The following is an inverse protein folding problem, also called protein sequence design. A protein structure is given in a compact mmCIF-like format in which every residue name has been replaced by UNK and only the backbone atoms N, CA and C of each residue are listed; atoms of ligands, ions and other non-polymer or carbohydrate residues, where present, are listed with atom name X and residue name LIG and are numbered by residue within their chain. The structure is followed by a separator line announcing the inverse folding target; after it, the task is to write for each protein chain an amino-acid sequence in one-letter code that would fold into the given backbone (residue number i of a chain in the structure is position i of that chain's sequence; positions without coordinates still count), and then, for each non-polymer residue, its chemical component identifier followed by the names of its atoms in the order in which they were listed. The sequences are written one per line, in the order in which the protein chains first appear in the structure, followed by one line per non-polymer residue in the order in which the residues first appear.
data_IF_917671431848
#
_entry.id   IF_917671431848
#
_cell.length_a   1.000
_cell.length_b   1.000
_cell.length_c   1.000
_cell.angle_alpha   90.00
_cell.angle_beta   90.00
_cell.angle_gamma   90.00
#
_symmetry.space_group_name_H-M   'P 1'
#
loop_
_entity.id
_entity.type
_entity.pdbx_description
1 polymer ?
#
# COMPACT_ATOMS: atom_id res chain seq x y z
N UNK A 1 -0.90 35.13 1.17
CA UNK A 1 -1.35 34.92 0.25
C UNK A 1 -1.83 33.83 -0.08
N UNK A 2 -2.92 33.42 0.42
CA UNK A 2 -3.47 32.34 -0.14
C UNK A 2 -3.69 31.96 -1.65
N UNK A 3 -3.28 31.27 -2.30
CA UNK A 3 -4.15 30.75 -3.54
C UNK A 3 -5.57 29.65 -3.68
N UNK A 4 -5.91 30.48 -4.28
CA UNK A 4 -7.67 29.44 -4.65
C UNK A 4 -7.32 28.07 -5.34
N UNK A 5 -7.75 27.32 -4.79
CA UNK A 5 -7.61 25.77 -5.16
C UNK A 5 -9.05 25.80 -6.41
N UNK A 6 -8.03 26.29 -7.69
CA UNK A 6 -9.65 26.46 -8.78
C UNK A 6 -8.77 25.04 -9.94
N UNK A 7 -9.30 24.39 -9.84
CA UNK A 7 -9.85 23.79 -10.97
C UNK A 7 -11.45 22.91 -10.90
N UNK A 8 -11.86 23.70 -12.26
CA UNK A 8 -13.31 23.66 -12.58
C UNK A 8 -13.66 22.51 -13.15
N UNK A 9 -14.30 21.70 -12.31
CA UNK A 9 -15.10 20.42 -12.84
C UNK A 9 -16.63 20.90 -13.61
N UNK A 10 -16.74 21.15 -14.69
CA UNK A 10 -18.15 21.10 -14.51
C UNK A 10 -19.19 20.31 -14.65
N UNK A 11 -20.23 19.90 -14.07
CA UNK A 11 -21.20 18.74 -13.80
C UNK A 11 -22.62 19.08 -14.44
N UNK A 12 -22.79 18.57 -15.30
CA UNK A 12 -24.23 18.80 -15.90
C UNK A 12 -24.97 17.74 -15.28
N UNK A 13 -25.94 18.27 -14.96
CA UNK A 13 -27.20 17.76 -14.09
C UNK A 13 -28.43 17.52 -15.11
N UNK A 14 -28.43 15.87 -15.71
CA UNK A 14 -29.39 15.76 -16.31
C UNK A 14 -30.29 14.80 -15.45
N UNK A 15 -31.79 14.74 -15.11
CA UNK A 15 -32.58 13.77 -14.48
C UNK A 15 -32.83 12.99 -15.85
N UNK A 16 -33.03 11.85 -15.47
CA UNK A 16 -33.93 11.01 -16.38
C UNK A 16 -34.47 9.87 -15.05
N UNK A 17 -36.07 9.70 -15.32
CA UNK A 17 -36.98 9.06 -14.34
C UNK A 17 -36.98 7.54 -14.53
N UNK A 18 -36.96 6.40 -13.76
CA UNK A 18 -37.10 4.62 -13.56
C UNK A 18 -38.27 4.66 -15.04
N UNK A 19 -37.89 3.42 -15.24
CA UNK A 19 -38.87 2.32 -15.15
C UNK A 19 -38.50 0.71 -14.51
N UNK A 20 -39.35 0.12 -14.06
CA UNK A 20 -38.93 -1.11 -13.68
C UNK A 20 -39.69 -1.95 -14.46
N UNK A 21 -39.28 -3.14 -13.73
CA UNK A 21 -40.14 -5.10 -14.02
C UNK A 21 -39.03 -5.80 -14.58
N UNK A 22 -38.86 -7.27 -14.56
CA UNK A 22 -38.94 -7.82 -13.46
C UNK A 22 -39.04 -9.35 -13.70
N UNK A 23 -38.37 -10.04 -13.49
CA UNK A 23 -38.79 -11.88 -13.35
C UNK A 23 -37.78 -12.52 -13.02
N UNK A 24 -37.69 -13.09 -12.23
CA UNK A 24 -37.03 -14.69 -11.91
C UNK A 24 -36.96 -16.03 -12.61
N UNK A 25 -35.80 -16.90 -11.91
CA UNK A 25 -36.65 -17.91 -12.53
C UNK A 25 -34.71 -18.74 -12.58
N UNK A 26 -35.01 -20.24 -11.87
CA UNK A 26 -34.08 -21.44 -11.28
C UNK A 26 -33.97 -22.35 -11.99
N UNK A 27 -32.69 -22.73 -12.00
CA UNK A 27 -32.42 -24.40 -12.22
C UNK A 27 -31.90 -24.93 -13.27
N UNK A 28 -31.21 -25.90 -13.83
CA UNK A 28 -30.78 -27.10 -13.76
C UNK A 28 -29.52 -27.00 -14.19
N UNK A 29 -28.87 -28.57 -13.57
CA UNK A 29 -27.74 -29.13 -14.05
C UNK A 29 -27.59 -30.16 -15.76
N UNK A 30 -26.40 -30.24 -15.96
CA UNK A 30 -26.28 -31.58 -16.52
C UNK A 30 -25.37 -31.62 -17.64
N UNK A 31 -24.29 -32.35 -17.86
CA UNK A 31 -23.96 -32.76 -18.97
C UNK A 31 -22.40 -33.25 -19.14
N UNK A 32 -21.72 -34.38 -18.83
CA UNK A 32 -20.99 -34.84 -18.95
C UNK A 32 -21.00 -35.10 -20.60
N UNK A 33 -19.74 -35.04 -21.12
CA UNK A 33 -18.72 -36.78 -21.78
C UNK A 33 -17.87 -36.66 -22.33
N UNK A 34 -16.90 -37.28 -21.49
CA UNK A 34 -16.23 -38.34 -23.16
C UNK A 34 -14.58 -37.99 -23.17
N UNK A 35 -13.87 -38.71 -22.88
CA UNK A 35 -12.35 -38.60 -22.91
C UNK A 35 -11.84 -38.41 -24.34
N UNK A 36 -10.32 -38.04 -24.48
CA UNK A 36 -9.90 -38.40 -25.61
C UNK A 36 -8.40 -38.20 -25.38
N UNK A 37 -7.81 -39.21 -25.16
CA UNK A 37 -6.30 -39.50 -24.70
C UNK A 37 -5.67 -39.18 -26.33
N UNK A 38 -4.49 -38.35 -26.28
CA UNK A 38 -3.85 -38.17 -27.75
C UNK A 38 -2.21 -37.12 -26.48
N UNK A 39 -1.26 -38.24 -26.61
CA UNK A 39 -0.38 -37.99 -26.18
C UNK A 39 1.00 -37.37 -27.06
N UNK A 40 0.84 -35.66 -27.13
CA UNK A 40 1.72 -35.12 -27.90
C UNK A 40 2.32 -34.17 -26.67
N UNK A 41 4.24 -34.91 -27.01
CA UNK A 41 5.25 -33.62 -26.34
C UNK A 41 5.07 -32.35 -26.72
N UNK A 42 4.74 -31.22 -25.61
CA UNK A 42 4.94 -30.29 -25.70
C UNK A 42 6.15 -29.51 -26.34
N UNK A 43 5.77 -28.26 -27.47
CA UNK A 43 7.37 -27.67 -27.97
C UNK A 43 7.73 -26.81 -26.66
N UNK A 44 9.02 -26.97 -26.34
CA UNK A 44 9.17 -26.09 -25.41
C UNK A 44 9.93 -24.79 -25.97
N UNK A 45 9.25 -23.22 -25.26
CA UNK A 45 9.49 -21.98 -25.37
C UNK A 45 10.45 -21.65 -26.76
N UNK A 46 10.07 -20.61 -27.26
CA UNK A 46 11.03 -19.60 -28.17
C UNK A 46 12.14 -19.12 -26.81
N UNK A 47 13.28 -19.05 -27.94
CA UNK A 47 14.60 -18.16 -27.24
C UNK A 47 13.98 -17.17 -26.71
N UNK A 48 15.09 -16.28 -26.02
CA UNK A 48 14.90 -14.73 -25.12
C UNK A 48 14.44 -14.14 -26.77
N UNK A 49 13.53 -13.13 -26.63
CA UNK A 49 13.47 -12.17 -27.52
C UNK A 49 12.53 -12.22 -28.57
N UNK A 50 12.00 -13.37 -28.55
CA UNK A 50 11.13 -14.18 -29.61
C UNK A 50 9.51 -14.05 -29.09
N UNK A 51 8.17 -14.03 -29.43
CA UNK A 51 7.39 -14.14 -29.04
C UNK A 51 6.81 -15.10 -30.01
N UNK A 52 5.24 -15.78 -29.57
CA UNK A 52 4.09 -16.26 -30.11
C UNK A 52 3.27 -15.51 -31.10
N UNK A 53 2.97 -15.66 -32.17
CA UNK A 53 1.48 -14.70 -33.04
C UNK A 53 0.47 -16.10 -32.79
N UNK A 54 -0.87 -15.67 -32.02
CA UNK A 54 -1.82 -16.57 -32.69
C UNK A 54 -2.89 -15.71 -32.98
N UNK A 55 -4.08 -16.28 -34.02
CA UNK A 55 -4.33 -17.91 -34.09
C UNK A 55 -3.99 -18.82 -35.04
N UNK A 56 -2.94 -20.00 -34.59
CA UNK A 56 -3.13 -21.04 -35.90
C UNK A 56 -4.31 -22.21 -35.90
N UNK A 57 -4.79 -21.81 -36.78
CA UNK A 57 -5.95 -23.03 -36.75
C UNK A 57 -5.53 -24.28 -37.92
N UNK A 58 -5.65 -24.96 -37.29
CA UNK A 58 -5.15 -26.21 -38.28
C UNK A 58 -4.29 -26.67 -38.82
N UNK A 59 -3.48 -27.64 -38.39
CA UNK A 59 -2.63 -28.69 -39.81
C UNK A 59 -1.00 -28.21 -39.30
N UNK A 60 -0.22 -29.23 -38.75
CA UNK A 60 1.06 -29.35 -39.22
C UNK A 60 2.12 -28.17 -39.14
N UNK A 61 2.47 -27.44 -38.17
CA UNK A 61 3.48 -26.32 -38.70
C UNK A 61 5.09 -26.74 -38.38
N UNK A 62 5.86 -26.44 -38.86
CA UNK A 62 7.19 -26.45 -38.71
C UNK A 62 7.45 -25.43 -38.37
N UNK A 63 8.70 -25.26 -37.62
CA UNK A 63 9.36 -24.17 -36.54
C UNK A 63 9.99 -23.30 -37.09
N UNK A 64 9.16 -22.59 -38.51
CA UNK A 64 9.67 -21.68 -39.10
C UNK A 64 9.04 -19.96 -38.78
N UNK A 65 8.37 -19.70 -37.64
CA UNK A 65 7.44 -18.58 -37.61
C UNK A 65 8.51 -18.13 -36.34
N UNK A 66 9.43 -17.28 -36.16
CA UNK A 66 10.15 -16.47 -35.09
C UNK A 66 10.65 -15.56 -36.20
N UNK A 67 9.63 -14.20 -35.71
CA UNK A 67 9.94 -13.31 -36.67
C UNK A 67 10.41 -12.43 -35.42
N UNK A 68 11.44 -11.35 -35.78
CA UNK A 68 11.90 -10.43 -35.13
C UNK A 68 11.50 -9.39 -35.50
N UNK A 69 10.64 -8.66 -35.03
CA UNK A 69 10.02 -6.67 -35.26
C UNK A 69 8.80 -7.10 -34.59
N UNK A 70 8.10 -5.75 -34.63
CA UNK A 70 7.06 -5.21 -33.90
C UNK A 70 6.13 -4.20 -35.94
N UNK A 71 5.49 -4.26 -35.92
CA UNK A 71 5.26 -3.86 -37.06
C UNK A 71 4.89 -2.57 -36.48
N UNK A 72 5.22 -1.02 -37.17
CA UNK A 72 5.32 0.49 -36.71
C UNK A 72 3.87 0.71 -37.16
N UNK A 73 3.22 0.60 -36.41
CA UNK A 73 1.15 1.28 -36.57
C UNK A 73 0.15 -0.04 -36.54
N UNK A 74 0.10 0.72 -35.09
CA UNK A 74 -0.70 0.78 -34.39
C UNK A 74 -1.06 0.75 -32.58
N UNK A 75 -1.57 2.08 -32.28
CA UNK A 75 -1.58 2.14 -30.41
C UNK A 75 -0.48 2.93 -30.23
N UNK A 76 0.05 3.77 -29.22
CA UNK A 76 0.78 4.40 -28.30
C UNK A 76 -0.27 3.95 -26.94
N UNK A 77 0.27 2.30 -26.52
CA UNK A 77 0.27 1.33 -25.20
C UNK A 77 1.54 2.10 -24.53
N UNK A 78 1.38 3.17 -23.71
CA UNK A 78 2.28 3.22 -22.58
C UNK A 78 2.85 2.10 -21.98
N UNK A 79 4.22 2.08 -21.92
CA UNK A 79 4.68 0.87 -21.56
C UNK A 79 4.08 1.12 -20.22
N UNK A 80 3.64 -0.50 -20.44
CA UNK A 80 3.87 -1.12 -18.49
C UNK A 80 5.38 -1.46 -18.36
N UNK A 81 5.48 -0.87 -17.34
CA UNK A 81 7.39 -0.48 -16.43
C UNK A 81 7.68 -1.95 -16.44
N UNK A 82 8.69 -2.60 -16.82
CA UNK A 82 9.36 -3.48 -16.01
C UNK A 82 8.72 -4.42 -15.43
N UNK A 83 7.53 -5.54 -15.04
CA UNK A 83 7.60 -6.07 -13.77
C UNK A 83 8.08 -7.32 -14.11
N UNK A 84 8.80 -7.27 -12.82
CA UNK A 84 9.36 -8.50 -12.87
C UNK A 84 9.07 -9.62 -12.15
N UNK A 85 9.19 -11.13 -12.66
CA UNK A 85 8.14 -11.90 -12.45
C UNK A 85 7.95 -12.16 -11.30
N UNK A 86 8.89 -11.56 -9.82
CA UNK A 86 8.98 -12.00 -8.46
C UNK A 86 7.87 -11.08 -7.78
N UNK A 87 7.12 -10.21 -8.65
CA UNK A 87 5.58 -9.33 -8.13
C UNK A 87 4.66 -10.08 -8.79
N UNK A 88 4.66 -11.37 -9.16
CA UNK A 88 3.39 -12.42 -9.43
C UNK A 88 3.31 -13.41 -8.38
N UNK A 89 1.91 -13.31 -7.72
CA UNK A 89 1.89 -14.40 -6.81
C UNK A 89 1.68 -15.56 -7.44
N UNK A 90 1.76 -17.01 -7.13
CA UNK A 90 1.39 -18.01 -8.04
C UNK A 90 -0.34 -18.12 -7.48
N UNK A 91 -1.25 -17.94 -8.45
CA UNK A 91 -2.89 -18.57 -8.37
C UNK A 91 -2.38 -20.10 -8.45
N UNK A 92 -2.66 -20.93 -7.87
CA UNK A 92 -2.99 -21.90 -7.80
C UNK A 92 -4.41 -22.33 -8.86
N UNK A 93 -4.43 -22.63 -9.74
CA UNK A 93 -5.15 -23.65 -10.30
C UNK A 93 -5.56 -22.95 -12.23
N UNK A 94 -5.48 -21.70 -12.80
CA UNK A 94 -5.91 -21.54 -13.73
C UNK A 94 -4.75 -20.68 -14.53
N UNK A 95 -4.77 -21.08 -15.88
CA UNK A 95 -3.51 -21.22 -17.03
C UNK A 95 -3.69 -19.41 -17.47
N UNK A 96 -4.29 -18.57 -17.01
CA UNK A 96 -4.53 -17.00 -17.27
C UNK A 96 -3.77 -16.49 -16.09
N UNK A 97 -2.43 -16.10 -16.59
CA UNK A 97 -1.58 -15.34 -15.55
C UNK A 97 -1.73 -13.78 -15.96
N UNK A 98 -2.73 -13.09 -15.25
CA UNK A 98 -3.37 -12.37 -14.97
C UNK A 98 -2.02 -11.41 -14.22
N UNK A 99 -1.24 -10.60 -14.99
CA UNK A 99 -0.25 -9.98 -13.61
C UNK A 99 -0.89 -8.58 -13.67
N UNK A 100 -1.47 -9.38 -12.28
CA UNK A 100 -2.35 -8.01 -11.12
C UNK A 100 -1.40 -7.52 -10.17
N UNK A 101 -0.96 -6.36 -10.42
CA UNK A 101 0.22 -5.50 -9.62
C UNK A 101 0.05 -5.98 -7.90
N UNK A 102 1.19 -6.55 -7.34
CA UNK A 102 0.48 -7.05 -5.95
C UNK A 102 -0.18 -6.23 -4.70
N UNK A 103 -0.27 -5.01 -5.93
CA UNK A 103 -1.27 -3.74 -4.84
C UNK A 103 -2.69 -3.14 -6.00
N UNK A 104 -2.33 -3.96 -7.02
CA UNK A 104 -3.29 -3.91 -7.65
C UNK A 104 -5.28 -3.59 -7.84
N UNK A 105 -5.66 -2.41 -7.41
CA UNK A 105 -6.96 -1.75 -7.40
C UNK A 105 -7.42 -1.22 -5.75
N UNK A 106 -7.13 -1.79 -4.92
CA UNK A 106 -6.70 -1.14 -3.59
C UNK A 106 -6.28 0.29 -3.23
N UNK A 107 -5.62 0.66 -4.40
CA UNK A 107 -4.71 1.89 -4.11
C UNK A 107 -5.02 2.86 -5.53
N UNK A 108 -5.51 2.57 -6.36
CA UNK A 108 -6.11 3.49 -7.45
C UNK A 108 -6.42 4.44 -6.95
N UNK A 109 -7.43 5.20 -6.14
CA UNK A 109 -7.67 6.52 -5.46
C UNK A 109 -6.53 7.47 -5.55
N UNK A 110 -5.49 6.67 -4.54
CA UNK A 110 -3.97 6.93 -3.77
C UNK A 110 -3.10 7.80 -5.24
N UNK A 111 -3.03 6.87 -6.66
CA UNK A 111 -2.07 7.14 -7.78
C UNK A 111 -2.56 8.57 -8.34
N UNK A 112 -4.45 8.47 -8.46
CA UNK A 112 -5.49 9.31 -9.51
C UNK A 112 -4.93 10.96 -8.33
N UNK A 113 -4.77 10.49 -7.00
CA UNK A 113 -4.73 11.76 -6.28
C UNK A 113 -3.03 12.05 -5.64
N UNK A 114 -1.76 11.52 -6.00
CA UNK A 114 -0.82 11.57 -5.83
C UNK A 114 -0.54 13.14 -6.03
N UNK A 115 0.52 13.49 -4.58
CA UNK A 115 0.69 14.61 -4.70
C UNK A 115 2.34 14.88 -3.58
N UNK A 116 2.99 15.02 -4.59
CA UNK A 116 4.53 14.98 -3.61
C UNK A 116 4.44 15.93 -2.97
N UNK A 117 5.65 16.13 -1.71
CA UNK A 117 5.90 16.78 -0.73
C UNK A 117 6.49 17.73 -1.12
N UNK A 118 6.65 19.56 -1.20
CA UNK A 118 7.60 20.29 -1.18
C UNK A 118 8.47 20.76 0.41
N UNK A 119 9.22 21.67 0.23
CA UNK A 119 9.80 21.98 1.56
C UNK A 119 8.89 22.77 3.10
N UNK A 120 7.95 23.81 2.25
CA UNK A 120 6.78 24.22 2.46
C UNK A 120 5.91 23.14 3.31
N UNK A 121 5.63 22.51 2.60
CA UNK A 121 4.05 21.58 2.73
C UNK A 121 4.63 20.63 3.99
N UNK A 122 6.02 20.08 3.92
CA UNK A 122 6.87 19.77 5.22
C UNK A 122 7.41 20.41 6.50
N UNK A 123 7.32 21.39 6.66
CA UNK A 123 7.47 22.17 7.52
C UNK A 123 6.36 23.01 7.58
N UNK A 124 5.00 22.66 6.90
CA UNK A 124 3.88 23.34 7.54
C UNK A 124 3.21 22.03 8.45
N UNK A 125 3.52 20.47 7.82
CA UNK A 125 3.22 19.47 8.88
C UNK A 125 4.18 19.81 10.13
N UNK A 126 5.27 20.02 9.94
CA UNK A 126 5.70 19.84 11.48
C UNK A 126 5.42 21.42 12.26
N UNK A 127 4.38 22.35 11.74
CA UNK A 127 4.36 23.21 12.57
C UNK A 127 5.50 24.28 12.36
N UNK A 128 6.03 24.60 11.61
CA UNK A 128 7.51 24.73 10.96
C UNK A 128 8.66 24.65 12.00
N UNK A 129 8.81 23.75 13.03
CA UNK A 129 9.16 23.05 13.74
C UNK A 129 10.52 22.14 13.13
N UNK A 130 11.18 22.13 11.86
CA UNK A 130 11.77 21.78 11.63
C UNK A 130 13.05 21.92 11.25
N UNK A 131 14.36 22.08 11.06
CA UNK A 131 15.68 22.33 11.26
C UNK A 131 16.01 22.26 9.45
N UNK A 132 15.76 21.48 8.79
CA UNK A 132 16.43 21.09 7.32
C UNK A 132 15.08 20.22 6.46
N UNK A 133 13.85 20.99 6.47
CA UNK A 133 13.20 20.31 5.69
C UNK A 133 13.43 19.70 3.96
N UNK A 134 13.88 20.80 3.65
CA UNK A 134 14.27 21.19 2.02
C UNK A 134 15.28 20.11 1.71
N UNK A 135 16.19 19.52 2.65
CA UNK A 135 16.89 18.41 2.25
C UNK A 135 16.45 16.79 2.39
N UNK A 136 15.21 16.87 3.01
CA UNK A 136 14.86 15.65 3.77
C UNK A 136 13.88 15.04 2.53
N UNK A 137 12.91 16.21 1.94
CA UNK A 137 11.84 16.16 0.70
C UNK A 137 12.53 15.29 0.00
N UNK A 138 13.48 14.97 -0.74
CA UNK A 138 13.51 14.21 -1.83
C UNK A 138 13.53 12.77 -1.22
N UNK A 139 14.19 12.47 -0.17
CA UNK A 139 14.00 11.45 0.34
C UNK A 139 12.81 10.58 0.43
N UNK A 140 11.67 11.42 1.60
CA UNK A 140 10.65 11.32 1.71
C UNK A 140 10.07 10.76 0.62
N UNK A 141 9.84 11.78 -0.52
CA UNK A 141 8.79 11.64 -1.61
C UNK A 141 9.44 10.28 -2.10
N UNK A 142 10.72 9.96 -2.75
CA UNK A 142 11.28 8.91 -3.06
C UNK A 142 10.81 7.62 -2.27
N UNK A 143 10.64 7.44 -1.06
CA UNK A 143 10.34 6.58 -0.03
C UNK A 143 8.62 6.20 -0.62
N UNK A 144 8.35 7.25 -0.43
CA UNK A 144 6.40 7.27 -0.65
C UNK A 144 5.71 6.62 -1.95
N UNK A 145 7.05 7.40 -3.28
CA UNK A 145 6.84 7.05 -4.21
C UNK A 145 6.99 5.44 -4.18
N UNK A 146 7.91 4.71 -3.78
CA UNK A 146 8.43 3.04 -4.26
C UNK A 146 7.25 2.44 -3.09
N UNK A 147 6.15 2.97 -2.42
CA UNK A 147 5.48 1.95 -1.21
C UNK A 147 3.58 2.81 -2.12
N UNK A 148 4.16 3.53 -3.06
CA UNK A 148 3.01 4.49 -3.37
C UNK A 148 1.60 4.92 -2.51
N UNK A 149 2.47 5.60 -1.65
CA UNK A 149 1.88 6.49 -0.19
C UNK A 149 2.07 7.81 -0.58
N UNK A 150 1.55 8.06 -1.70
CA UNK A 150 1.82 9.63 -2.07
C UNK A 150 0.62 10.53 -2.18
N UNK A 151 -0.39 9.98 -1.45
CA UNK A 151 -2.06 10.31 -1.55
C UNK A 151 -2.01 11.47 -0.02
N UNK A 152 -2.85 11.86 0.03
CA UNK A 152 -2.40 13.02 1.32
C UNK A 152 -2.78 12.30 2.44
N UNK A 153 -3.65 11.79 2.64
CA UNK A 153 -3.84 10.91 3.98
C UNK A 153 -2.43 9.90 4.22
N UNK A 154 -1.80 9.07 3.50
CA UNK A 154 -1.11 8.35 3.97
C UNK A 154 0.04 9.22 4.05
N UNK A 155 0.18 10.42 3.24
CA UNK A 155 1.54 11.16 3.84
C UNK A 155 1.05 12.13 5.28
N UNK A 156 -0.04 12.07 5.33
CA UNK A 156 -0.25 12.75 6.71
C UNK A 156 -0.07 11.79 8.02
N UNK A 157 -0.41 10.21 7.53
CA UNK A 157 -0.21 9.09 8.40
C UNK A 157 1.33 8.87 8.91
N UNK A 158 2.27 9.31 7.34
CA UNK A 158 3.08 8.16 7.35
C UNK A 158 4.46 9.52 8.21
N UNK A 159 3.95 11.14 8.22
CA UNK A 159 5.09 11.99 8.57
C UNK A 159 4.66 12.31 9.83
N UNK A 160 3.11 12.15 10.53
CA UNK A 160 3.22 12.06 11.90
C UNK A 160 4.03 11.45 12.97
N UNK A 161 4.01 10.03 12.25
CA UNK A 161 4.79 8.74 13.08
C UNK A 161 6.21 9.35 12.77
N UNK A 162 6.72 9.38 11.43
CA UNK A 162 8.02 10.29 11.90
C UNK A 162 8.19 11.35 12.58
N UNK A 163 7.68 12.34 12.91
CA UNK A 163 8.02 13.47 13.53
C UNK A 163 7.73 12.68 14.97
N UNK A 164 7.11 12.32 15.84
CA UNK A 164 6.98 11.51 16.67
C UNK A 164 8.22 10.75 17.20
N UNK A 165 8.72 9.83 16.62
CA UNK A 165 9.87 8.81 16.28
C UNK A 165 11.01 10.31 16.33
N UNK A 166 11.39 10.75 15.65
CA UNK A 166 12.22 10.91 15.25
C UNK A 166 13.04 12.76 16.07
N UNK A 167 11.79 13.36 16.96
CA UNK A 167 11.52 14.62 17.53
C UNK A 167 11.45 15.20 16.33
N UNK A 168 10.95 15.59 15.76
CA UNK A 168 10.25 16.29 14.60
C UNK A 168 11.60 16.33 13.41
N UNK A 169 12.36 15.00 13.08
CA UNK A 169 13.08 14.94 12.14
C UNK A 169 14.45 15.08 12.61
N UNK A 170 14.76 14.89 14.09
CA UNK A 170 16.17 15.42 14.38
C UNK A 170 16.91 14.29 14.98
N UNK A 171 16.49 13.29 15.52
CA UNK A 171 17.11 12.61 16.02
C UNK A 171 16.56 10.93 14.90
N UNK A 172 17.25 10.48 13.96
CA UNK A 172 16.79 9.22 12.85
C UNK A 172 17.25 8.07 13.98
N UNK A 173 18.46 7.98 14.75
CA UNK A 173 19.32 7.06 15.58
C UNK A 173 19.23 7.28 16.91
N UNK A 174 18.81 6.59 18.12
CA UNK A 174 19.11 6.44 19.15
C UNK A 174 20.05 5.53 19.49
N UNK A 175 21.50 5.95 19.91
CA UNK A 175 22.12 4.82 20.41
C UNK A 175 22.27 4.25 21.85
N UNK A 176 21.46 4.53 22.49
CA UNK A 176 21.25 3.83 23.46
C UNK A 176 20.64 2.98 24.08
N UNK A 177 19.63 2.70 23.22
CA UNK A 177 18.63 1.61 22.79
C UNK A 177 18.71 0.68 21.57
N UNK A 178 19.62 1.59 20.41
CA UNK A 178 19.33 0.74 19.08
C UNK A 178 18.64 0.69 18.31
N UNK A 179 17.34 1.24 18.41
CA UNK A 179 16.65 2.04 17.42
C UNK A 179 16.75 2.94 16.83
N UNK A 180 16.32 2.56 15.28
CA UNK A 180 16.75 3.62 14.18
C UNK A 180 15.84 3.73 13.31
N UNK A 181 15.67 4.56 11.88
CA UNK A 181 15.26 4.61 11.08
C UNK A 181 14.24 5.72 11.51
N UNK A 182 13.39 6.33 10.16
CA UNK A 182 12.19 7.28 10.41
C UNK A 182 10.92 7.27 11.70
N UNK A 183 10.75 5.73 11.72
CA UNK A 183 9.91 5.55 12.75
C UNK A 183 10.12 4.80 13.98
N UNK A 184 11.52 4.88 14.40
CA UNK A 184 12.55 4.39 15.38
C UNK A 184 12.10 3.14 15.46
N UNK A 185 12.85 1.97 14.81
CA UNK A 185 12.29 0.52 14.56
C UNK A 185 13.67 -0.11 15.81
N UNK A 186 13.03 -1.16 16.65
CA UNK A 186 14.37 -2.02 17.24
C UNK A 186 15.17 -2.58 16.31
N UNK A 187 16.33 -2.98 16.41
CA UNK A 187 17.22 -3.84 15.41
C UNK A 187 16.55 -4.79 15.32
N UNK A 188 16.41 -5.98 15.92
CA UNK A 188 15.13 -6.98 15.03
C UNK A 188 14.34 -6.73 13.80
N UNK A 189 13.37 -5.23 13.92
CA UNK A 189 12.77 -4.93 12.84
C UNK A 189 13.74 -4.25 11.51
N UNK A 190 14.75 -3.58 11.59
CA UNK A 190 15.54 -2.73 10.48
C UNK A 190 16.24 -4.57 9.98
N UNK A 191 16.84 -5.31 10.78
CA UNK A 191 17.64 -6.46 10.12
C UNK A 191 16.29 -6.67 8.79
N UNK A 192 15.21 -7.39 9.37
CA UNK A 192 14.13 -7.57 8.18
C UNK A 192 14.19 -7.10 7.34
N UNK A 193 13.94 -5.56 7.54
CA UNK A 193 13.88 -4.75 6.54
C UNK A 193 14.90 -4.61 5.16
N UNK A 194 16.29 -4.68 5.81
CA UNK A 194 17.44 -4.83 5.23
C UNK A 194 17.47 -5.89 4.21
N UNK A 195 16.72 -7.15 4.89
CA UNK A 195 16.74 -8.42 4.15
C UNK A 195 15.90 -8.18 2.99
N UNK A 196 14.84 -7.31 2.68
CA UNK A 196 13.77 -7.13 1.74
C UNK A 196 14.36 -5.88 1.13
N UNK A 197 15.16 -4.48 1.28
CA UNK A 197 15.29 -3.35 0.72
C UNK A 197 16.46 -3.67 0.35
N UNK A 198 15.99 -3.73 -1.48
CA UNK A 198 18.00 -4.29 -1.84
C UNK A 198 19.41 -3.25 -1.95
N UNK A 199 18.79 -2.36 -2.11
CA UNK A 199 19.50 -0.95 -1.56
C UNK A 199 20.01 -0.82 -0.10
N UNK A 200 18.94 -1.36 1.15
CA UNK A 200 19.86 -1.05 2.08
C UNK A 200 20.81 -2.36 2.27
N UNK A 201 20.40 -3.57 1.87
CA UNK A 201 21.48 -4.79 1.60
C UNK A 201 22.80 -4.44 1.45
N UNK A 202 22.78 -3.64 0.33
CA UNK A 202 24.31 -3.16 -0.70
C UNK A 202 24.23 -2.33 0.16
N UNK A 203 24.34 -1.11 0.93
CA UNK A 203 24.67 -0.23 2.13
C UNK A 203 25.26 -1.57 3.36
N UNK A 204 24.85 -2.34 3.53
CA UNK A 204 25.32 -3.35 4.76
C UNK A 204 26.88 -4.05 3.83
N UNK A 205 26.41 -4.42 2.33
CA UNK A 205 27.23 -5.04 2.12
C UNK A 205 28.75 -4.28 1.71
N UNK A 206 28.17 -2.97 1.86
CA UNK A 206 29.58 -1.92 1.81
C UNK A 206 30.24 -1.73 2.79
N UNK A 207 29.38 -1.57 3.48
CA UNK A 207 30.23 -1.16 5.19
C UNK A 207 30.71 -2.45 5.75
N UNK A 208 29.60 -3.62 5.80
CA UNK A 208 30.79 -4.74 6.46
C UNK A 208 31.02 -5.64 5.44
N UNK A 209 31.99 -5.52 4.75
CA UNK A 209 33.07 -6.31 3.58
C UNK A 209 33.11 -7.47 4.29
N UNK A 210 33.50 -7.67 5.22
CA UNK A 210 34.19 -8.99 6.02
C UNK A 210 33.21 -10.05 6.31
N UNK A 211 32.06 -9.29 6.26
CA UNK A 211 30.62 -10.42 7.00
C UNK A 211 29.79 -10.65 5.86
N UNK A 212 30.10 -10.84 4.82
CA UNK A 212 29.64 -11.33 3.69
C UNK A 212 30.59 -13.08 3.39
N UNK A 213 31.49 -13.35 4.36
CA UNK A 213 31.68 -14.82 5.22
C UNK A 213 30.21 -15.23 6.01
N UNK A 214 29.07 -14.72 6.71
CA UNK A 214 27.77 -15.16 7.11
C UNK A 214 26.86 -15.08 6.08
N UNK A 215 25.99 -16.40 6.30
CA UNK A 215 25.09 -16.51 5.67
C UNK A 215 23.89 -15.24 5.22
N UNK A 216 24.45 -14.14 6.09
CA UNK A 216 23.70 -12.94 5.81
C UNK A 216 24.28 -11.79 6.48
N UNK A 217 24.48 -10.64 5.53
CA UNK A 217 24.97 -9.44 5.75
C UNK A 217 24.52 -8.54 6.35
N UNK A 218 22.84 -8.35 6.49
CA UNK A 218 21.94 -7.69 7.13
C UNK A 218 21.81 -8.57 8.82
N UNK A 219 22.79 -9.70 9.23
CA UNK A 219 22.62 -9.59 10.65
C UNK A 219 24.10 -8.74 11.08
N UNK A 220 24.86 -7.94 10.67
CA UNK A 220 26.30 -7.35 10.51
C UNK A 220 26.18 -6.22 11.48
N UNK A 221 27.26 -5.76 12.30
CA UNK A 221 27.24 -4.00 12.70
C UNK A 221 26.01 -4.19 14.18
N UNK A 222 26.36 -3.64 14.79
CA UNK A 222 25.17 -3.16 15.49
C UNK A 222 25.08 -1.20 15.88
N UNK A 223 25.97 -0.51 16.20
CA UNK A 223 25.80 0.70 16.20
C UNK A 223 26.35 1.20 14.74
N UNK A 224 27.09 0.77 14.22
CA UNK A 224 27.28 1.27 12.48
C UNK A 224 25.96 1.14 11.83
N UNK A 225 25.47 -0.02 12.07
CA UNK A 225 24.53 -0.51 10.93
C UNK A 225 23.43 -0.01 11.62
N UNK A 226 22.93 0.26 13.06
CA UNK A 226 22.10 1.48 13.29
C UNK A 226 22.12 3.13 12.38
N UNK A 227 23.83 3.03 12.39
CA UNK A 227 23.75 4.28 11.77
C UNK A 227 23.44 4.40 10.08
N UNK A 228 23.70 3.61 9.40
CA UNK A 228 23.07 3.34 8.12
C UNK A 228 21.79 3.23 7.85
N UNK A 229 20.80 2.81 8.83
CA UNK A 229 19.31 2.59 8.89
C UNK A 229 18.59 3.96 9.41
N UNK A 230 19.76 4.92 10.03
CA UNK A 230 18.92 6.21 10.02
C UNK A 230 19.47 6.81 9.02
N UNK A 231 20.20 6.96 8.20
CA UNK A 231 20.66 7.97 7.15
C UNK A 231 19.05 8.12 6.46
N UNK A 232 18.66 9.34 6.08
CA UNK A 232 17.75 10.29 5.41
C UNK A 232 17.30 8.93 4.22
N UNK A 233 17.89 8.52 3.31
CA UNK A 233 17.80 7.88 1.97
C UNK A 233 17.66 6.20 2.35
N UNK A 234 17.73 5.60 3.78
CA UNK A 234 17.03 4.53 4.28
C UNK A 234 16.01 4.27 5.15
N UNK A 235 16.27 5.16 6.16
CA UNK A 235 15.32 5.63 7.36
C UNK A 235 14.13 5.99 7.08
N UNK A 236 13.48 6.78 5.93
CA UNK A 236 12.51 6.91 4.98
C UNK A 236 11.43 5.30 4.70
N UNK A 237 12.73 4.93 3.59
CA UNK A 237 11.84 3.23 2.95
C UNK A 237 11.66 2.58 3.93
N UNK A 238 12.75 2.46 5.09
CA UNK A 238 12.50 1.73 6.21
C UNK A 238 11.44 1.57 7.06
N UNK A 239 10.35 3.03 6.63
CA UNK A 239 9.30 3.64 7.34
C UNK A 239 8.52 2.60 6.41
N UNK A 240 8.57 2.98 5.36
CA UNK A 240 7.25 2.90 3.95
C UNK A 240 7.10 1.45 4.20
N UNK A 241 8.06 0.74 4.04
CA UNK A 241 8.43 -0.86 4.05
C UNK A 241 7.74 -0.93 5.71
N UNK A 242 7.83 -0.76 6.76
CA UNK A 242 6.66 -0.96 7.67
C UNK A 242 5.53 -1.20 7.40
N UNK A 243 5.09 -0.04 6.64
CA UNK A 243 3.37 0.83 6.17
C UNK A 243 3.28 -0.38 5.16
N UNK A 244 3.90 -0.98 4.38
CA UNK A 244 3.22 -1.88 3.42
C UNK A 244 3.40 -3.00 3.48
N UNK A 245 3.76 -3.42 4.67
CA UNK A 245 4.23 -5.29 4.78
C UNK A 245 5.09 -5.24 5.76
N UNK A 246 6.03 -4.52 6.24
CA UNK A 246 6.70 -4.56 7.89
C UNK A 246 5.76 -5.12 8.90
N UNK A 247 5.44 -4.33 9.05
CA UNK A 247 3.92 -4.53 10.38
C UNK A 247 3.17 -6.05 10.39
N UNK A 248 2.90 -6.69 8.73
CA UNK A 248 1.49 -7.81 9.35
C UNK A 248 3.22 -8.80 8.92
N UNK A 249 4.41 -8.68 9.00
CA UNK A 249 5.11 -9.82 8.83
C UNK A 249 6.20 -9.79 10.56
N UNK A 250 5.96 -8.85 10.96
CA UNK A 250 6.49 -8.72 12.21
C UNK A 250 5.07 -8.54 13.26
N UNK A 251 3.99 -8.55 13.12
CA UNK A 251 2.97 -8.39 14.29
C UNK A 251 1.98 -9.41 13.97
N UNK A 252 1.64 -9.19 12.62
CA UNK A 252 0.52 -10.42 12.12
C UNK A 252 -0.83 -9.33 12.11
N UNK A 253 -1.96 -10.09 11.83
CA UNK A 253 -2.83 -9.29 12.35
C UNK A 253 -3.25 -9.42 13.53
N UNK A 254 -4.07 -8.00 13.60
CA UNK A 254 -4.97 -7.47 12.70
C UNK A 254 -3.43 -6.36 11.83
N UNK A 255 -2.72 -6.06 12.30
CA UNK A 255 -1.78 -5.38 11.53
C UNK A 255 -1.49 -6.07 10.06
N UNK A 256 -1.93 -5.67 8.74
CA UNK A 256 -1.75 -5.65 7.64
C UNK A 256 -0.71 -4.97 6.77
N UNK A 257 -1.20 -4.25 5.42
CA UNK A 257 -1.22 -3.10 4.91
C UNK A 257 -1.84 -2.09 5.13
N UNK A 258 -0.87 -1.19 6.02
CA UNK A 258 -1.37 0.12 6.78
C UNK A 258 -1.72 1.37 5.74
N UNK A 259 -1.51 1.11 4.97
CA UNK A 259 -1.73 2.08 3.68
C UNK A 259 -3.01 2.44 3.90
N UNK A 260 -3.49 1.19 4.08
CA UNK A 260 -5.58 1.18 3.76
C UNK A 260 -5.90 1.23 5.20
N UNK A 261 -5.27 1.35 6.41
CA UNK A 261 -5.81 1.63 7.29
C UNK A 261 -5.57 3.38 7.14
N UNK A 262 -4.81 3.86 6.44
CA UNK A 262 -3.97 5.34 6.72
C UNK A 262 -5.37 5.84 5.91
N UNK A 263 -6.03 5.56 4.70
CA UNK A 263 -7.10 6.14 3.81
C UNK A 263 -8.34 6.65 4.54
N UNK A 264 -8.43 5.57 6.29
CA UNK A 264 -9.84 5.93 7.15
C UNK A 264 -9.67 7.36 7.49
N UNK A 265 -8.58 7.63 7.71
CA UNK A 265 -8.59 9.35 8.09
C UNK A 265 -7.69 9.12 9.23
N UNK A 266 -8.02 9.93 10.44
CA UNK A 266 -7.63 10.26 11.84
C UNK A 266 -8.48 8.90 13.07
N UNK A 267 -9.74 8.23 11.96
CA UNK A 267 -10.14 7.30 13.01
C UNK A 267 -10.39 7.02 14.34
N UNK A 268 -10.43 6.49 15.14
CA UNK A 268 -10.89 6.16 16.87
C UNK A 268 -9.96 4.66 17.38
N UNK A 269 -9.77 5.11 18.41
CA UNK A 269 -9.48 4.09 19.24
C UNK A 269 -9.71 3.92 20.63
N UNK A 270 -9.64 2.72 21.17
CA UNK A 270 -9.76 3.21 22.95
C UNK A 270 -8.17 3.60 23.34
N UNK A 271 -8.11 4.25 24.32
CA UNK A 271 -6.61 4.31 25.37
C UNK A 271 -5.91 2.91 25.25
N UNK A 272 -6.52 2.11 25.58
CA UNK A 272 -5.85 0.79 25.89
C UNK A 272 -6.53 -0.07 24.06
N UNK A 273 -5.28 -0.68 23.77
CA UNK A 273 -5.60 -1.32 22.43
C UNK A 273 -5.25 -3.05 22.40
N UNK A 274 -5.67 -3.59 21.99
CA UNK A 274 -5.97 -4.62 22.14
C UNK A 274 -5.89 -5.54 20.57
N UNK A 275 -5.32 -6.50 20.09
CA UNK A 275 -5.95 -7.73 18.58
C UNK A 275 -7.13 -7.59 18.41
N UNK A 276 -8.05 -7.85 19.21
CA UNK A 276 -9.35 -7.83 18.95
C UNK A 276 -9.78 -6.19 19.22
N UNK A 277 -9.24 -5.05 19.08
CA UNK A 277 -9.68 -3.90 19.27
C UNK A 277 -8.54 -2.77 18.92
N UNK A 278 -8.05 -3.03 17.92
CA UNK A 278 -6.64 -2.37 17.32
C UNK A 278 -6.90 -0.63 17.21
N UNK A 279 -8.22 -0.24 16.98
CA UNK A 279 -8.49 0.99 16.24
C UNK A 279 -8.65 0.73 14.86
N UNK A 280 -9.25 1.89 14.28
CA UNK A 280 -9.39 2.77 12.89
C UNK A 280 -8.79 3.68 12.65
N UNK A 281 -8.30 3.31 11.27
CA UNK A 281 -8.05 4.78 10.92
C UNK A 281 -6.22 4.91 11.16
N UNK A 282 -5.86 6.42 11.02
CA UNK A 282 -4.40 6.50 11.74
C UNK A 282 -4.19 5.85 13.30
N UNK A 283 -5.54 5.82 13.98
CA UNK A 283 -5.14 4.57 15.06
C UNK A 283 -4.99 3.64 15.66
N UNK A 284 -5.17 3.25 14.49
CA UNK A 284 -5.02 1.26 13.94
C UNK A 284 -3.55 1.38 13.42
N UNK A 285 -3.21 2.09 12.63
CA UNK A 285 -1.39 2.67 12.13
C UNK A 285 -0.29 2.77 13.51
N UNK A 286 -1.08 3.93 14.16
CA UNK A 286 -0.39 3.99 15.15
C UNK A 286 -0.18 2.89 16.61
N UNK A 287 -1.34 1.86 16.70
CA UNK A 287 -1.20 0.69 17.91
C UNK A 287 -0.15 -0.09 17.05
N UNK A 288 0.06 -0.44 15.35
CA UNK A 288 0.85 -1.30 14.76
C UNK A 288 2.14 -0.99 14.78
N UNK A 289 2.51 0.53 14.85
CA UNK A 289 4.06 0.51 15.12
C UNK A 289 4.43 0.90 16.69
N UNK A 290 3.90 1.02 17.40
CA UNK A 290 3.46 1.46 19.06
C UNK A 290 3.46 -0.22 19.60
N UNK A 291 3.08 -0.68 19.01
CA UNK A 291 2.33 -1.86 19.51
C UNK A 291 1.28 -1.86 20.54
N UNK A 292 0.84 -3.22 21.02
CA UNK A 292 -0.26 -3.55 21.86
C UNK A 292 -0.31 -2.97 23.31
N UNK A 293 -1.38 -2.48 23.38
CA UNK A 293 -1.68 -2.08 24.98
C UNK A 293 -1.62 -0.28 24.84
N UNK A 294 -1.17 -0.12 26.29
CA UNK A 294 -1.04 1.83 26.40
C UNK A 294 -0.05 2.23 25.79
N UNK A 295 0.20 3.71 24.91
CA UNK A 295 0.77 4.30 24.09
C UNK A 295 0.47 5.65 24.44
N UNK A 296 1.23 6.09 25.68
CA UNK A 296 2.01 7.54 25.90
C UNK A 296 1.74 8.15 24.95
N UNK A 297 2.51 8.24 23.61
CA UNK A 297 2.57 8.79 22.27
C UNK A 297 1.52 8.76 21.48
N UNK A 298 0.06 8.41 21.85
CA UNK A 298 -0.82 8.09 20.80
C UNK A 298 -1.54 9.62 21.05
N UNK A 299 -1.68 10.36 21.22
CA UNK A 299 -2.37 11.46 21.57
C UNK A 299 -1.36 12.76 20.78
N UNK A 300 -0.24 12.53 21.31
CA UNK A 300 0.76 13.47 20.54
C UNK A 300 0.71 13.29 19.19
N UNK A 301 0.54 11.73 18.66
CA UNK A 301 1.00 11.02 16.96
C UNK A 301 -0.73 11.81 16.59
N UNK A 302 -1.67 11.78 17.13
CA UNK A 302 -3.09 11.64 16.60
C UNK A 302 -2.61 13.82 16.08
N UNK A 303 -2.05 14.82 17.26
CA UNK A 303 -2.09 16.07 16.93
C UNK A 303 -1.31 15.99 15.87
N UNK A 304 -0.14 15.84 15.77
CA UNK A 304 0.58 15.37 14.87
C UNK A 304 0.15 14.99 13.25
N UNK A 305 -0.80 14.19 13.09
CA UNK A 305 -1.98 14.02 12.16
C UNK A 305 -2.57 14.85 11.61
N UNK A 306 -2.86 15.53 12.66
CA UNK A 306 -3.87 16.59 12.23
C UNK A 306 -3.24 17.90 11.87
N UNK A 307 -2.09 18.28 12.44
CA UNK A 307 -1.66 19.38 11.77
C UNK A 307 -0.92 18.91 10.36
N UNK A 308 -0.46 17.67 10.04
CA UNK A 308 -0.04 16.90 8.91
C UNK A 308 -0.88 17.71 7.90
N UNK A 309 -2.48 16.55 8.18
CA UNK A 309 -3.11 16.66 7.46
C UNK A 309 -3.78 18.28 6.82
N UNK A 310 -3.78 19.12 8.16
CA UNK A 310 -4.05 20.48 7.79
C UNK A 310 -2.97 21.44 6.56
N UNK A 311 -1.99 20.38 6.23
CA UNK A 311 -1.53 20.96 4.84
C UNK A 311 -2.08 20.45 3.49
N UNK A 312 -3.02 19.82 3.32
CA UNK A 312 -3.69 19.41 2.13
C UNK A 312 -5.21 19.64 2.50
N UNK A 313 -5.61 20.93 2.58
CA UNK A 313 -6.89 21.26 3.29
C UNK A 313 -8.08 20.99 1.77
N UNK A 314 -7.24 20.50 0.44
CA UNK A 314 -8.31 19.60 -0.10
C UNK A 314 -8.61 18.50 -0.27
N UNK A 315 -7.86 17.75 0.86
CA UNK A 315 -7.85 16.35 1.56
C UNK A 315 -8.67 16.03 2.49
N UNK A 316 -9.90 16.97 2.59
CA UNK A 316 -11.36 16.30 3.81
C UNK A 316 -12.19 15.49 3.03
N UNK A 317 -11.48 14.22 4.43
CA UNK A 317 -12.36 12.91 3.67
C UNK A 317 -13.76 13.05 3.25
N UNK A 318 -14.67 14.46 3.96
CA UNK A 318 -15.67 14.66 3.65
C UNK A 318 -15.77 14.88 2.18
N UNK A 319 -14.99 15.82 1.51
CA UNK A 319 -14.73 16.00 0.31
C UNK A 319 -14.25 14.84 -0.96
N UNK A 320 -13.46 14.19 0.05
CA UNK A 320 -13.42 12.79 -1.08
C UNK A 320 -14.63 11.55 -1.24
N UNK A 321 -15.07 11.59 0.35
CA UNK A 321 -15.98 10.62 0.38
C UNK A 321 -17.74 10.75 -0.69
N UNK A 322 -17.64 12.18 -1.02
CA UNK A 322 -18.68 12.97 -1.38
C UNK A 322 -18.39 12.70 -3.05
N UNK A 323 -16.89 12.73 -3.75
CA UNK A 323 -16.47 12.58 -4.83
C UNK A 323 -16.07 11.10 -5.31
N UNK A 324 -15.90 10.10 -4.57
CA UNK A 324 -16.45 8.80 -5.08
C UNK A 324 -17.45 8.81 -5.64
N UNK A 325 -17.65 7.50 -6.65
CA UNK A 325 -18.97 7.58 -7.07
C UNK A 325 -19.51 6.33 -6.07
N UNK A 326 -20.94 6.52 -4.67
CA UNK A 326 -21.56 5.86 -4.06
C UNK A 326 -21.38 4.61 -4.73
N UNK A 327 -20.76 3.50 -4.71
CA UNK A 327 -20.84 2.21 -4.73
C UNK A 327 -22.16 1.81 -3.90
N UNK A 328 -23.45 1.79 -3.89
CA UNK A 328 -24.84 1.73 -3.39
C UNK A 328 -24.88 0.19 -2.99
N UNK A 329 -23.53 -0.16 -2.17
CA UNK A 329 -23.64 -1.35 -1.23
C UNK A 329 -24.82 -1.48 -0.42
N UNK A 330 -25.66 -2.10 -1.17
CA UNK A 330 -27.20 -2.31 -0.07
C UNK A 330 -26.84 -4.12 0.86
N UNK A 331 -25.95 -3.32 1.80
CA UNK A 331 -25.67 -4.94 2.68
C UNK A 331 -25.30 -3.73 3.77
N UNK A 332 -26.25 -3.68 4.73
CA UNK A 332 -25.99 -3.03 6.16
C UNK A 332 -26.75 -2.39 7.05
N UNK A 333 -28.57 -2.72 6.29
CA UNK A 333 -29.57 -2.22 6.89
C UNK A 333 -30.78 -2.89 7.41
N UNK A 334 -30.50 -4.97 7.03
CA UNK A 334 -31.14 -6.06 7.96
C UNK A 334 -31.23 -6.13 8.93
N UNK A 335 -29.70 -5.85 9.50
CA UNK A 335 -29.24 -6.79 10.98
C UNK A 335 -30.22 -5.66 12.36
N UNK A 336 -30.46 -4.41 11.91
CA UNK A 336 -31.20 -3.68 13.27
C UNK A 336 -32.44 -4.06 13.45
N UNK A 337 -33.28 -3.96 12.05
CA UNK A 337 -34.86 -5.00 12.19
C UNK A 337 -35.21 -6.07 12.44
N UNK A 338 -34.06 -6.68 12.81
CA UNK A 338 -34.48 -8.20 13.33
C UNK A 338 -34.47 -8.21 14.82
N UNK A 339 -33.40 -7.82 15.07
CA UNK A 339 -33.47 -7.42 16.98
C UNK A 339 -34.27 -6.47 17.48
N UNK A 340 -34.96 -5.43 17.09
CA UNK A 340 -35.90 -4.63 17.40
C UNK A 340 -37.41 -5.89 17.15
N UNK A 341 -37.61 -6.46 16.75
CA UNK A 341 -38.74 -7.04 16.10
C UNK A 341 -39.22 -8.34 17.23
N UNK A 342 -37.41 -8.92 17.82
CA UNK A 342 -37.48 -10.20 18.71
C UNK A 342 -37.81 -9.25 20.34
N UNK A 343 -37.32 -8.35 20.69
CA UNK A 343 -37.68 -7.48 21.73
C UNK A 343 -39.15 -7.04 21.97
N UNK A 344 -40.15 -6.69 20.71
CA UNK A 344 -41.33 -6.35 20.90
C UNK A 344 -42.39 -7.45 21.17
N UNK A 345 -41.95 -8.61 20.68
CA UNK A 345 -42.49 -9.89 20.78
C UNK A 345 -42.49 -10.56 22.18
N UNK A 346 -41.47 -10.05 22.74
CA UNK A 346 -41.08 -10.50 24.28
C UNK A 346 -41.87 -9.54 25.46
N UNK A 347 -42.49 -8.56 25.19
CA UNK A 347 -43.20 -7.53 26.34
C UNK A 347 -45.21 -7.91 25.74
N UNK A 348 -45.11 -8.36 24.69
CA UNK A 348 -46.58 -8.68 24.43
C UNK A 348 -46.61 -10.02 24.68
N UNK A 349 -46.28 -11.17 25.65
CA UNK A 349 -46.39 -12.44 26.30
C UNK A 349 -45.83 -12.49 27.85
#
# INVERSE_FOLDING_TARGET
MSKPCARKVACVAALALACAWGAAATHNLGGDHSDSSDVGAPCNDCPDGFYKVEPCTTAVATCDQCTPECADDEVEIRACGHIDDADCLPHAGDGDRQCVPKWGAKHASCQDNAVWITADDLEAMTNFNCADCGALVPYINQALAEGEMLCPLRIAAFIAHVRHGTDNFRVFVNEQNLIAGAIHMTEANWRLACEQIPELKDAFDREFPNCSKRPDVCACGTERAARIVGSPEFAFRIGVWWFVEGAEQVLGAPCGDLRLDADEGLGGSLFYTTRESPGVGFQKTTTCIAGFGEDEGRQQRAEYYETARKAYPCANPDDLLAAAPRRAGAVGLTVVAAAAAAAAAKEAA
#
